data_IF_051159879726
#
_entry.id   IF_051159879726
#
_cell.length_a   1.000
_cell.length_b   1.000
_cell.length_c   1.000
_cell.angle_alpha   90.00
_cell.angle_beta   90.00
_cell.angle_gamma   90.00
#
_symmetry.space_group_name_H-M   'P 1'
#
loop_
_entity.id
_entity.type
_entity.pdbx_description
1 polymer ?
#
# COMPACT_ATOMS: atom_id res chain seq x y z
N UNK A 1 50.38 64.92 -45.63
CA UNK A 1 49.21 64.14 -46.32
C UNK A 1 49.05 63.50 -45.55
N UNK A 2 46.91 63.56 -45.07
CA UNK A 2 46.00 63.47 -44.06
C UNK A 2 45.78 62.53 -44.23
N UNK A 3 46.25 61.44 -42.80
CA UNK A 3 45.54 60.80 -42.47
C UNK A 3 43.90 60.14 -41.65
N UNK A 4 43.24 60.04 -42.38
CA UNK A 4 41.72 59.79 -41.93
C UNK A 4 41.71 58.69 -40.74
N UNK A 5 41.75 58.26 -38.91
CA UNK A 5 41.33 58.17 -38.50
C UNK A 5 39.42 57.46 -38.42
N UNK A 6 39.40 56.32 -38.54
CA UNK A 6 37.66 55.88 -38.66
C UNK A 6 37.82 55.04 -37.30
N UNK A 7 36.64 55.87 -36.14
CA UNK A 7 36.48 55.38 -35.32
C UNK A 7 34.77 54.36 -35.58
N UNK A 8 35.43 52.99 -34.91
CA UNK A 8 34.47 52.11 -35.17
C UNK A 8 33.84 52.03 -33.55
N UNK A 9 32.78 52.38 -33.60
CA UNK A 9 31.83 52.44 -32.24
C UNK A 9 31.46 51.00 -32.19
N UNK A 10 31.41 50.00 -30.89
CA UNK A 10 30.90 48.64 -31.30
C UNK A 10 29.71 48.98 -29.93
N UNK A 11 29.08 48.72 -30.12
CA UNK A 11 27.66 48.97 -29.16
C UNK A 11 27.63 47.11 -28.90
N UNK A 12 28.00 46.89 -27.88
CA UNK A 12 27.65 45.60 -27.20
C UNK A 12 25.81 45.85 -26.64
N UNK A 13 25.15 45.54 -27.29
CA UNK A 13 23.60 44.41 -26.67
C UNK A 13 23.86 43.33 -25.61
N UNK A 14 23.63 43.94 -24.56
CA UNK A 14 23.59 43.11 -23.30
C UNK A 14 21.75 41.92 -23.07
N UNK A 15 22.00 41.32 -23.83
CA UNK A 15 20.28 40.60 -24.17
C UNK A 15 20.43 40.08 -22.42
N UNK A 16 19.79 40.81 -21.24
CA UNK A 16 19.11 40.25 -19.99
C UNK A 16 18.11 39.14 -20.01
N UNK A 17 18.39 37.95 -20.60
CA UNK A 17 17.53 37.14 -19.95
C UNK A 17 17.16 37.24 -19.12
N UNK A 18 15.84 37.52 -18.69
CA UNK A 18 15.13 37.05 -17.30
C UNK A 18 14.18 36.16 -17.84
N UNK A 19 15.34 35.09 -16.86
CA UNK A 19 13.89 33.56 -17.14
C UNK A 19 13.51 33.89 -15.72
N UNK A 20 12.27 33.91 -16.23
CA UNK A 20 11.17 33.93 -14.67
C UNK A 20 10.51 32.36 -14.98
N UNK A 21 11.55 32.10 -13.88
CA UNK A 21 11.06 30.76 -12.66
C UNK A 21 10.14 30.94 -12.22
N UNK A 22 9.43 30.98 -13.16
CA UNK A 22 7.93 30.46 -12.59
C UNK A 22 7.96 29.24 -11.65
N UNK A 23 7.68 28.78 -10.51
CA UNK A 23 7.93 27.58 -10.26
C UNK A 23 6.15 26.66 -10.56
N UNK A 24 5.92 25.95 -11.08
CA UNK A 24 5.19 25.14 -11.42
C UNK A 24 3.84 24.90 -10.07
N UNK A 25 2.79 25.35 -10.48
CA UNK A 25 1.60 26.06 -9.32
C UNK A 25 1.41 24.68 -8.58
N UNK A 26 1.38 24.98 -7.19
CA UNK A 26 1.24 23.38 -6.07
C UNK A 26 0.46 22.90 -7.00
N UNK A 27 0.62 21.37 -6.88
CA UNK A 27 0.04 19.83 -6.87
C UNK A 27 -1.57 20.42 -6.29
N UNK A 28 -3.03 19.79 -6.63
CA UNK A 28 -4.00 19.79 -6.12
C UNK A 28 -3.42 19.00 -4.22
N UNK A 29 -4.30 19.65 -3.65
CA UNK A 29 -4.46 18.86 -2.17
C UNK A 29 -5.23 17.62 -2.56
N UNK A 30 -5.20 16.41 -2.65
CA UNK A 30 -6.04 15.20 -2.74
C UNK A 30 -5.98 14.24 -1.20
N UNK A 31 -5.50 14.65 0.01
CA UNK A 31 -5.57 14.42 0.77
C UNK A 31 -6.36 13.76 1.54
N UNK A 32 -7.78 14.09 1.51
CA UNK A 32 -8.86 13.74 1.81
C UNK A 32 -9.87 12.60 0.86
N UNK A 33 -9.53 12.82 -0.55
CA UNK A 33 -9.92 12.11 -1.59
C UNK A 33 -9.22 10.83 -1.89
N UNK A 34 -7.61 10.82 -1.31
CA UNK A 34 -6.50 9.62 -1.03
C UNK A 34 -6.76 8.93 0.11
N UNK A 35 -7.39 9.78 1.78
CA UNK A 35 -7.75 9.15 2.60
C UNK A 35 -8.85 8.12 2.34
N UNK A 36 -9.67 9.07 1.54
CA UNK A 36 -11.35 8.11 1.53
C UNK A 36 -11.18 6.67 0.49
N UNK A 37 -10.40 6.90 -0.72
CA UNK A 37 -9.63 6.09 -1.34
C UNK A 37 -9.20 4.57 -1.09
N UNK A 38 -8.17 4.90 0.22
CA UNK A 38 -7.51 3.81 1.20
C UNK A 38 -8.76 3.15 2.15
N UNK A 39 -9.72 3.91 2.87
CA UNK A 39 -10.36 3.41 3.48
C UNK A 39 -11.74 2.51 2.71
N UNK A 40 -11.88 2.87 1.18
CA UNK A 40 -12.91 2.55 0.34
C UNK A 40 -12.28 0.87 -0.28
N UNK A 41 -10.96 1.06 -0.47
CA UNK A 41 -10.11 -0.21 -0.84
C UNK A 41 -10.40 -1.04 0.36
N UNK A 42 -10.05 -0.90 1.75
CA UNK A 42 -9.64 -2.08 2.33
C UNK A 42 -11.67 -2.40 2.60
N UNK A 43 -12.55 -1.70 2.88
CA UNK A 43 -14.09 -2.16 2.78
C UNK A 43 -14.10 -2.75 1.64
N UNK A 44 -13.66 -2.69 0.37
CA UNK A 44 -13.91 -3.66 -0.88
C UNK A 44 -12.95 -4.77 -0.77
N UNK A 45 -12.07 -5.06 0.02
CA UNK A 45 -10.98 -5.82 0.64
C UNK A 45 -12.24 -6.98 1.41
N UNK A 46 -12.63 -6.43 2.45
CA UNK A 46 -13.40 -7.32 3.67
C UNK A 46 -14.75 -7.52 2.87
N UNK A 47 -14.86 -7.15 1.93
CA UNK A 47 -16.36 -8.09 1.08
C UNK A 47 -15.54 -8.81 0.03
N UNK A 48 -14.20 -9.01 -0.45
CA UNK A 48 -13.61 -9.88 -1.01
C UNK A 48 -13.44 -11.05 -0.34
N UNK A 49 -13.36 -11.17 0.93
CA UNK A 49 -12.59 -11.79 2.45
C UNK A 49 -14.00 -12.72 2.38
N UNK A 50 -15.26 -12.15 2.74
CA UNK A 50 -17.03 -12.53 2.87
C UNK A 50 -17.43 -13.09 1.76
N UNK A 51 -16.84 -12.70 0.38
CA UNK A 51 -17.12 -13.52 -0.69
C UNK A 51 -16.69 -14.82 -1.01
N UNK A 52 -15.19 -14.96 -0.26
CA UNK A 52 -14.40 -16.10 -0.58
C UNK A 52 -13.11 -15.68 -2.11
N UNK A 53 -13.11 -14.50 -2.49
CA UNK A 53 -13.01 -14.23 -3.94
C UNK A 53 -11.68 -13.71 -4.01
N UNK A 54 -10.67 -14.29 -4.34
CA UNK A 54 -9.27 -13.84 -4.44
C UNK A 54 -8.95 -12.89 -5.32
N UNK A 55 -9.88 -13.03 -6.33
CA UNK A 55 -9.42 -11.87 -7.61
C UNK A 55 -9.90 -10.98 -7.17
N UNK A 56 -10.77 -10.73 -6.42
CA UNK A 56 -11.05 -9.42 -5.81
C UNK A 56 -10.51 -8.85 -4.50
N UNK A 57 -9.59 -9.61 -3.29
CA UNK A 57 -9.32 -9.47 -2.54
C UNK A 57 -7.65 -8.78 -3.45
N UNK A 58 -7.18 -9.35 -4.62
CA UNK A 58 -5.60 -9.59 -5.06
C UNK A 58 -5.83 -7.99 -6.16
N UNK A 59 -7.14 -7.71 -6.66
CA UNK A 59 -7.11 -6.45 -7.05
C UNK A 59 -6.68 -5.37 -6.37
N UNK A 60 -6.53 -5.55 -5.22
CA UNK A 60 -5.93 -3.84 -4.26
C UNK A 60 -4.40 -4.26 -4.25
N UNK A 61 -3.23 -5.57 -4.67
CA UNK A 61 -2.05 -5.97 -4.13
C UNK A 61 -1.67 -5.15 -5.40
N UNK A 62 -0.38 -4.58 -5.21
CA UNK A 62 0.51 -4.38 -6.16
C UNK A 62 1.31 -5.83 -6.99
N UNK A 63 2.29 -5.55 -7.72
CA UNK A 63 3.08 -6.62 -8.23
C UNK A 63 4.06 -6.93 -7.29
N UNK A 64 4.36 -5.60 -6.93
CA UNK A 64 5.51 -5.92 -6.09
C UNK A 64 5.10 -6.09 -4.02
N UNK A 65 4.26 -6.92 -4.20
CA UNK A 65 3.64 -6.42 -2.17
C UNK A 65 4.43 -7.63 -1.68
N UNK A 66 4.53 -7.57 -0.40
CA UNK A 66 5.25 -7.68 0.58
C UNK A 66 3.77 -8.49 1.58
N UNK A 67 3.67 -10.18 2.00
CA UNK A 67 2.45 -10.06 2.96
C UNK A 67 3.25 -10.78 3.97
N UNK A 68 2.80 -10.44 5.50
CA UNK A 68 3.72 -10.82 7.02
C UNK A 68 2.71 -11.21 7.77
N UNK A 69 2.33 -12.53 7.70
CA UNK A 69 1.29 -13.08 8.41
C UNK A 69 1.99 -13.56 10.08
N UNK A 70 1.49 -13.58 11.21
CA UNK A 70 1.97 -14.20 11.90
C UNK A 70 2.39 -15.75 12.16
N UNK A 71 3.81 -16.02 12.42
CA UNK A 71 4.35 -17.37 12.24
C UNK A 71 4.39 -17.96 11.18
N UNK A 72 4.76 -17.35 10.55
CA UNK A 72 5.03 -17.61 8.95
C UNK A 72 6.14 -16.62 7.91
N UNK A 73 7.07 -16.91 7.51
CA UNK A 73 8.28 -16.44 6.40
C UNK A 73 7.16 -15.07 5.21
N UNK A 74 7.44 -14.17 5.39
CA UNK A 74 7.59 -13.39 4.37
C UNK A 74 6.90 -13.97 3.13
N UNK A 75 6.25 -13.39 2.45
CA UNK A 75 5.43 -13.88 1.36
C UNK A 75 5.72 -12.63 0.06
N UNK A 76 6.43 -12.35 -0.91
CA UNK A 76 6.85 -11.79 -1.92
C UNK A 76 6.23 -11.99 -3.32
N UNK A 77 5.68 -10.53 -3.69
CA UNK A 77 4.40 -10.77 -5.19
C UNK A 77 3.39 -11.04 -5.35
N UNK A 78 2.95 -10.48 -5.60
CA UNK A 78 1.14 -10.59 -5.76
C UNK A 78 0.63 -12.08 -6.16
N UNK A 79 1.22 -13.03 -7.42
CA UNK A 79 1.31 -14.02 -8.13
C UNK A 79 1.58 -14.74 -6.93
N UNK A 80 2.15 -15.07 -6.19
CA UNK A 80 2.70 -15.80 -4.85
C UNK A 80 1.63 -15.97 -3.62
N UNK A 81 1.07 -14.20 -3.38
CA UNK A 81 0.43 -13.69 -2.42
C UNK A 81 -1.24 -14.63 -2.82
N UNK A 82 -1.42 -14.64 -4.48
CA UNK A 82 -2.24 -14.93 -4.40
C UNK A 82 -2.71 -16.33 -4.64
N UNK A 83 -1.82 -17.20 -4.73
CA UNK A 83 -1.63 -18.56 -4.33
C UNK A 83 -1.93 -18.90 -2.56
N UNK A 84 -1.34 -18.48 -1.98
CA UNK A 84 -1.55 -18.34 -0.87
C UNK A 84 -3.02 -18.36 0.06
N UNK A 85 -3.20 -16.97 -0.58
CA UNK A 85 -4.85 -16.43 -0.46
C UNK A 85 -5.84 -17.50 -0.96
N UNK A 86 -5.43 -18.39 -2.01
CA UNK A 86 -6.75 -19.24 -2.66
C UNK A 86 -6.73 -21.15 -1.90
N UNK A 87 -5.30 -20.69 -1.13
CA UNK A 87 -5.16 -22.09 -0.32
C UNK A 87 -5.77 -21.71 0.75
N UNK A 88 -5.88 -20.45 1.92
CA UNK A 88 -6.89 -19.99 2.57
C UNK A 88 -8.18 -20.08 2.67
N UNK A 89 -8.64 -19.36 1.11
CA UNK A 89 -9.66 -19.26 1.32
C UNK A 89 -10.82 -20.92 1.14
N UNK A 90 -9.65 -21.85 0.46
CA UNK A 90 -10.12 -23.10 0.37
C UNK A 90 -10.75 -23.60 1.78
N UNK A 91 -10.24 -22.92 3.08
CA UNK A 91 -10.79 -23.28 4.41
C UNK A 91 -11.96 -23.17 4.28
N UNK A 92 -12.80 -24.43 5.21
CA UNK A 92 -14.43 -24.29 5.14
C UNK A 92 -14.70 -23.18 6.55
N UNK A 93 -14.04 -23.05 7.37
CA UNK A 93 -13.72 -22.19 8.16
C UNK A 93 -13.60 -20.83 8.10
N UNK A 94 -13.27 -21.07 7.02
CA UNK A 94 -11.90 -19.04 7.18
C UNK A 94 -12.97 -18.23 6.89
N UNK A 95 -12.79 -16.92 7.87
CA UNK A 95 -13.59 -15.70 7.76
C UNK A 95 -12.31 -14.87 8.33
N UNK A 96 -12.01 -13.92 7.63
CA UNK A 96 -11.55 -12.98 8.12
C UNK A 96 -11.81 -11.76 7.67
N UNK A 97 -12.08 -10.51 8.67
CA UNK A 97 -12.73 -9.31 9.08
C UNK A 97 -11.35 -7.69 9.44
N UNK A 98 -11.58 -6.93 8.94
CA UNK A 98 -10.33 -6.08 8.96
C UNK A 98 -11.34 -4.75 10.03
N UNK A 99 -10.91 -4.32 10.89
CA UNK A 99 -11.43 -2.83 11.46
C UNK A 99 -10.64 -1.91 11.48
N UNK A 100 -10.06 -0.79 10.91
CA UNK A 100 -9.59 -0.09 10.53
C UNK A 100 -9.91 1.25 12.41
N UNK A 101 -8.52 1.55 12.82
CA UNK A 101 -9.02 2.35 13.50
C UNK A 101 -8.36 3.84 13.06
N UNK A 102 -7.22 3.75 12.23
CA UNK A 102 -6.50 4.93 11.88
C UNK A 102 -6.71 4.62 10.05
N UNK A 103 -6.82 5.64 9.67
CA UNK A 103 -6.02 5.87 8.18
C UNK A 103 -5.59 7.64 8.03
N UNK A 104 -4.37 7.01 7.29
CA UNK A 104 -3.49 8.20 7.33
C UNK A 104 -2.82 7.82 5.91
N UNK A 105 -2.56 9.29 5.07
CA UNK A 105 -1.56 9.36 4.32
C UNK A 105 -0.56 10.43 4.08
N UNK A 106 0.76 9.94 3.78
CA UNK A 106 1.88 11.32 3.46
C UNK A 106 1.72 12.23 3.16
N UNK A 107 1.89 13.67 3.42
CA UNK A 107 1.89 14.85 2.43
C UNK A 107 2.26 14.69 1.69
N UNK A 108 3.19 14.34 1.17
CA UNK A 108 3.37 13.58 -0.63
C UNK A 108 2.53 12.73 -1.38
N UNK A 109 1.67 12.60 -0.33
CA UNK A 109 -0.03 11.78 -1.39
C UNK A 109 0.84 10.68 -2.13
N UNK A 110 1.80 10.02 -1.94
CA UNK A 110 2.01 8.84 -2.64
C UNK A 110 1.94 8.02 -1.79
N UNK A 111 2.80 7.75 -0.41
CA UNK A 111 2.01 6.75 0.57
C UNK A 111 0.87 6.87 1.46
N UNK A 112 0.30 5.72 1.97
CA UNK A 112 -0.67 6.21 3.17
C UNK A 112 -0.80 4.38 3.63
N UNK A 113 -1.46 4.46 4.95
CA UNK A 113 -1.80 2.74 5.72
C UNK A 113 -2.99 3.47 6.21
N UNK A 114 -3.28 1.84 6.35
CA UNK A 114 -4.51 1.68 7.97
C UNK A 114 -3.73 1.12 8.62
N UNK A 115 -4.33 0.81 10.01
CA UNK A 115 -3.77 0.30 11.11
C UNK A 115 -5.06 0.09 12.02
N UNK A 116 -5.00 -1.16 12.68
CA UNK A 116 -6.23 -1.81 13.63
C UNK A 116 -6.40 -3.20 13.95
N UNK A 117 -7.49 -3.33 13.71
CA UNK A 117 -7.69 -4.87 14.28
C UNK A 117 -8.15 -6.13 13.18
N UNK A 118 -7.60 -7.18 13.29
CA UNK A 118 -8.38 -7.86 12.51
C UNK A 118 -9.11 -9.60 13.79
N UNK A 119 -10.10 -10.19 13.12
CA UNK A 119 -10.60 -11.04 13.53
C UNK A 119 -10.54 -12.54 12.58
N UNK A 120 -9.78 -13.40 13.18
CA UNK A 120 -9.64 -14.63 11.87
C UNK A 120 -10.14 -15.81 12.35
N UNK A 121 -11.00 -16.73 11.65
CA UNK A 121 -11.38 -18.01 12.24
C UNK A 121 -10.88 -19.28 11.04
N UNK A 122 -9.95 -20.13 11.24
CA UNK A 122 -9.68 -21.11 10.27
C UNK A 122 -9.76 -22.56 11.03
N UNK A 123 -9.75 -23.31 10.50
CA UNK A 123 -9.72 -25.07 11.13
C UNK A 123 -8.37 -25.51 11.00
N UNK A 124 -8.23 -25.97 12.66
CA UNK A 124 -7.02 -26.41 13.36
C UNK A 124 -6.97 -27.75 12.03
N UNK A 125 -5.70 -27.92 12.00
CA UNK A 125 -5.41 -29.25 11.29
C UNK A 125 -5.05 -30.32 12.04
N UNK A 126 -4.58 -30.20 13.54
CA UNK A 126 -4.74 -31.60 14.44
C UNK A 126 -6.04 -32.03 14.61
N UNK A 127 -7.04 -31.28 14.77
CA UNK A 127 -8.01 -31.87 15.12
C UNK A 127 -9.72 -31.31 14.33
N UNK A 128 -9.41 -30.71 13.35
CA UNK A 128 -10.32 -30.28 12.68
C UNK A 128 -11.47 -29.03 13.20
N UNK A 129 -11.37 -28.77 13.97
CA UNK A 129 -12.25 -27.59 14.77
C UNK A 129 -12.12 -26.46 14.36
N UNK A 130 -12.45 -25.06 14.22
CA UNK A 130 -12.58 -24.02 14.09
C UNK A 130 -11.57 -23.72 15.32
N UNK A 131 -10.51 -22.60 15.24
CA UNK A 131 -10.11 -21.74 15.77
C UNK A 131 -9.98 -20.69 15.63
N UNK A 132 -9.82 -19.80 16.51
CA UNK A 132 -9.60 -18.66 16.51
C UNK A 132 -8.89 -17.79 16.85
N UNK A 133 -8.17 -16.99 15.86
CA UNK A 133 -7.49 -15.73 15.91
C UNK A 133 -7.52 -14.60 15.73
N UNK A 134 -7.11 -13.49 16.55
CA UNK A 134 -7.37 -12.23 16.92
C UNK A 134 -5.87 -11.18 16.78
N UNK A 135 -5.28 -10.18 16.26
CA UNK A 135 -4.94 -9.12 16.87
C UNK A 135 -4.75 -7.69 15.68
N UNK A 136 -3.38 -7.26 15.42
CA UNK A 136 -3.47 -5.98 15.23
C UNK A 136 -2.77 -6.20 13.35
N UNK A 137 -2.90 -5.11 12.53
CA UNK A 137 -2.65 -5.19 11.50
C UNK A 137 -1.95 -3.67 10.64
N UNK A 138 -1.27 -3.55 10.26
CA UNK A 138 -0.80 -2.53 9.35
C UNK A 138 -1.23 -2.73 7.73
N UNK A 139 -1.53 -1.79 7.40
CA UNK A 139 -1.41 -2.16 5.49
C UNK A 139 -0.91 -0.86 4.89
N UNK A 140 -0.10 -0.89 4.42
CA UNK A 140 0.70 0.24 3.60
C UNK A 140 0.52 0.37 2.37
N UNK A 141 -0.12 0.80 1.84
CA UNK A 141 -0.89 1.58 0.54
C UNK A 141 0.38 2.50 -0.38
N UNK A 142 0.71 2.20 -1.74
CA UNK A 142 1.11 2.68 -2.75
C UNK A 142 0.41 3.96 -3.67
N UNK A 143 0.25 4.99 -4.04
CA UNK A 143 -0.42 5.63 -5.13
C UNK A 143 -0.17 5.30 -6.41
N UNK A 144 -0.66 4.84 -7.47
CA UNK A 144 0.36 4.55 -8.79
C UNK A 144 -0.34 5.26 -10.09
N UNK A 145 0.68 5.16 -10.71
CA UNK A 145 0.51 6.30 -11.55
C UNK A 145 -0.46 7.00 -12.34
N UNK A 146 -1.36 5.93 -12.51
CA UNK A 146 -2.80 6.38 -12.51
C UNK A 146 -3.58 6.99 -11.27
N UNK A 147 -3.34 7.09 -10.28
CA UNK A 147 -3.79 7.76 -9.09
C UNK A 147 -4.50 7.00 -8.14
N UNK A 148 -4.56 5.64 -8.48
CA UNK A 148 -5.10 4.35 -7.84
C UNK A 148 -4.18 3.72 -6.82
N UNK A 149 -4.75 3.42 -5.20
CA UNK A 149 -3.87 3.21 -4.39
C UNK A 149 -3.81 1.36 -4.39
N UNK A 150 -2.71 1.22 -3.90
CA UNK A 150 -2.42 -0.56 -4.33
C UNK A 150 -1.63 -1.00 -2.78
N UNK A 151 -1.88 -1.87 -2.44
CA UNK A 151 -1.01 -2.70 -1.01
C UNK A 151 -0.08 -3.21 -1.42
N UNK A 152 1.14 -2.64 -0.77
CA UNK A 152 2.34 -2.94 -0.87
C UNK A 152 3.29 -3.80 0.19
N UNK A 153 2.82 -3.46 1.12
CA UNK A 153 2.88 -4.23 2.33
C UNK A 153 2.10 -4.21 3.29
N UNK A 154 1.97 -5.60 3.48
CA UNK A 154 0.52 -6.00 4.84
C UNK A 154 1.19 -6.94 5.71
N UNK A 155 0.56 -6.21 7.50
CA UNK A 155 1.75 -7.00 7.79
C UNK A 155 0.48 -7.24 9.24
N UNK A 156 0.48 -8.68 9.58
CA UNK A 156 -0.17 -8.95 10.99
C UNK A 156 0.17 -9.13 12.18
N UNK A 157 -0.14 -9.00 13.09
CA UNK A 157 0.65 -9.60 14.13
C UNK A 157 -0.64 -10.23 15.39
N UNK A 158 -0.18 -11.17 15.88
CA UNK A 158 -1.03 -12.57 16.39
C UNK A 158 -0.91 -10.94 18.00
N UNK A 159 -2.39 -11.55 18.56
CA UNK A 159 -2.36 -11.06 20.17
C UNK A 159 -2.86 -12.54 20.93
N UNK A 160 -2.75 -13.48 19.38
CA UNK A 160 -2.91 -15.06 20.73
C UNK A 160 -1.78 -15.17 21.27
N UNK A 161 -1.54 -16.27 22.24
CA UNK A 161 -0.23 -16.95 22.77
C UNK A 161 0.01 -17.96 21.34
N UNK A 162 1.77 -18.04 21.13
CA UNK A 162 1.87 -18.99 20.76
C UNK A 162 1.21 -20.46 20.71
N UNK A 163 0.95 -21.24 20.79
CA UNK A 163 0.42 -22.71 20.89
C UNK A 163 1.70 -23.36 21.34
N UNK A 164 1.99 -24.18 22.65
CA UNK A 164 2.64 -24.62 22.92
C UNK A 164 3.78 -26.06 22.11
N UNK A 165 4.73 -25.90 22.28
CA UNK A 165 4.81 -27.13 21.15
C UNK A 165 4.16 -28.43 21.50
N UNK A 166 4.03 -29.59 20.20
CA UNK A 166 3.68 -30.97 21.15
C UNK A 166 4.00 -31.49 22.35
N UNK A 167 3.60 -31.72 22.97
CA UNK A 167 4.16 -32.63 24.30
C UNK A 167 5.59 -33.79 23.45
N UNK A 168 6.49 -34.23 22.88
CA UNK A 168 6.93 -35.16 22.94
C UNK A 168 6.57 -36.47 23.67
N UNK A 169 5.83 -37.53 23.48
CA UNK A 169 5.74 -38.38 23.86
C UNK A 169 7.12 -39.44 23.97
#
# INVERSE_FOLDING_TARGET
MKALATLCAAAVIALSMTACNTAPPPAPDTHDADVKAIADAEAQANQGWAAKDADKIMAFYADDALLMTPGAEAVHGKDTIRDEMKQMLADPAISLTFQSSKVEVAKSGDLGYTAGTYKLTLTDPSNHKPINDHGNYVTTFRKQADGSWKVVADIASSAVPPMPPPKKK
#
